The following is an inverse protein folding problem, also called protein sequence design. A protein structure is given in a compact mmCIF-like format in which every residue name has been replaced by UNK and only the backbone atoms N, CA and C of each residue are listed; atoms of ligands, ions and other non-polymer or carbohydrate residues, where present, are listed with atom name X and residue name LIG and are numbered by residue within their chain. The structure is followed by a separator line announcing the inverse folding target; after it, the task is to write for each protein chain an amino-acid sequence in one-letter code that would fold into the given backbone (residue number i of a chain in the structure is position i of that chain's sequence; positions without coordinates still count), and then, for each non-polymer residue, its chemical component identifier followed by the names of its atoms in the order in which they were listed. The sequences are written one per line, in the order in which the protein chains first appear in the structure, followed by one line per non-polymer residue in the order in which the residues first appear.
data_IF_806158502247
#
_entry.id   IF_806158502247
#
_cell.length_a   1.000
_cell.length_b   1.000
_cell.length_c   1.000
_cell.angle_alpha   90.00
_cell.angle_beta   90.00
_cell.angle_gamma   90.00
#
_symmetry.space_group_name_H-M   'P 1'
#
loop_
_entity.id
_entity.type
_entity.pdbx_description
1 polymer ?
#
# COMPACT_ATOMS: atom_id res chain seq x y z
N UNK A 1 -54.15 40.68 -16.08
CA UNK A 1 -54.27 40.08 -15.41
C UNK A 1 -53.12 39.37 -15.29
N UNK A 2 -52.34 39.64 -14.50
CA UNK A 2 -50.69 39.53 -14.60
C UNK A 2 -50.01 39.39 -12.96
N UNK A 3 -50.22 40.29 -12.85
CA UNK A 3 -49.55 40.78 -11.72
C UNK A 3 -49.24 40.19 -10.04
N UNK A 4 -50.45 39.14 -10.15
CA UNK A 4 -50.81 38.27 -9.06
C UNK A 4 -49.78 36.97 -9.40
N UNK A 5 -48.90 36.78 -10.45
CA UNK A 5 -48.21 35.27 -11.29
C UNK A 5 -46.77 36.07 -10.48
N UNK A 6 -46.35 37.23 -10.78
CA UNK A 6 -45.37 37.29 -10.25
C UNK A 6 -44.71 37.61 -8.69
N UNK A 7 -45.82 37.48 -8.33
CA UNK A 7 -45.56 37.67 -6.65
C UNK A 7 -45.06 35.69 -6.21
N UNK A 8 -45.54 34.79 -7.08
CA UNK A 8 -45.40 33.74 -6.05
C UNK A 8 -44.04 33.40 -7.06
N UNK A 9 -44.01 33.29 -8.32
CA UNK A 9 -42.48 33.19 -9.17
C UNK A 9 -41.33 34.00 -8.40
N UNK A 10 -41.19 34.72 -7.51
CA UNK A 10 -40.48 36.06 -6.94
C UNK A 10 -40.53 35.28 -5.52
N UNK A 11 -41.39 34.56 -4.59
CA UNK A 11 -41.15 33.50 -3.93
C UNK A 11 -40.56 32.61 -3.68
N UNK A 12 -41.10 31.78 -4.84
CA UNK A 12 -40.09 30.36 -5.39
C UNK A 12 -38.86 30.68 -6.03
N UNK A 13 -38.52 31.48 -6.54
CA UNK A 13 -36.69 31.94 -6.43
C UNK A 13 -36.19 32.16 -5.26
N UNK A 14 -36.77 33.04 -4.12
CA UNK A 14 -35.78 33.11 -3.18
C UNK A 14 -35.56 32.15 -2.48
N UNK A 15 -37.02 30.98 -2.25
CA UNK A 15 -36.49 29.93 -1.44
C UNK A 15 -35.55 28.67 -2.50
N UNK A 16 -35.38 29.15 -3.18
CA UNK A 16 -33.94 28.08 -4.22
C UNK A 16 -33.10 29.08 -4.10
N UNK A 17 -32.81 30.38 -4.18
CA UNK A 17 -31.44 30.84 -3.77
C UNK A 17 -31.04 31.10 -2.36
N UNK A 18 -32.00 30.60 -1.10
CA UNK A 18 -31.61 30.75 0.11
C UNK A 18 -31.05 29.09 -0.18
N UNK A 19 -31.33 28.18 -0.62
CA UNK A 19 -31.49 26.85 -0.41
C UNK A 19 -29.88 26.69 -1.05
N UNK A 20 -29.49 27.61 -2.12
CA UNK A 20 -28.42 27.56 -2.96
C UNK A 20 -27.46 28.59 -1.63
N UNK A 21 -27.84 29.57 -0.98
CA UNK A 21 -27.09 29.74 -0.04
C UNK A 21 -26.28 28.94 1.00
N UNK A 22 -27.55 27.88 1.57
CA UNK A 22 -27.22 27.13 2.34
C UNK A 22 -26.36 25.94 1.90
N UNK A 23 -26.24 25.53 0.57
CA UNK A 23 -25.09 24.31 -0.03
C UNK A 23 -24.19 25.56 0.17
N UNK A 24 -23.49 26.16 -0.24
CA UNK A 24 -22.49 26.84 -0.30
C UNK A 24 -22.12 26.74 0.80
N UNK A 25 -22.64 27.34 1.73
CA UNK A 25 -21.94 27.99 3.12
C UNK A 25 -21.65 26.17 3.79
N UNK A 26 -22.86 25.04 3.58
CA UNK A 26 -22.39 23.59 4.21
C UNK A 26 -21.05 23.36 3.11
N UNK A 27 -21.12 23.48 2.18
CA UNK A 27 -19.84 23.03 1.22
C UNK A 27 -18.21 23.62 1.60
N UNK A 28 -18.47 24.97 2.09
CA UNK A 28 -17.25 25.73 2.64
C UNK A 28 -17.08 25.52 3.97
N UNK A 29 -17.90 25.11 5.09
CA UNK A 29 -17.49 24.14 6.23
C UNK A 29 -16.99 22.89 5.80
N UNK A 30 -16.87 22.37 4.96
CA UNK A 30 -16.62 20.74 5.02
C UNK A 30 -14.99 21.24 3.73
N UNK A 31 -14.85 22.19 3.48
CA UNK A 31 -13.63 22.05 2.86
C UNK A 31 -12.49 23.32 3.30
N UNK A 32 -13.37 24.47 4.51
CA UNK A 32 -12.19 25.34 4.69
C UNK A 32 -12.07 25.05 5.52
N UNK A 33 -13.02 24.69 6.74
CA UNK A 33 -13.50 25.18 8.39
C UNK A 33 -13.19 23.61 8.86
N UNK A 34 -13.17 22.11 8.22
CA UNK A 34 -13.37 20.67 8.66
C UNK A 34 -11.76 20.13 7.96
N UNK A 35 -11.08 19.95 8.72
CA UNK A 35 -9.83 19.57 8.46
C UNK A 35 -9.55 18.04 8.18
N UNK A 36 -11.05 17.54 8.68
CA UNK A 36 -10.96 15.70 9.15
C UNK A 36 -10.99 15.53 7.18
N UNK A 37 -11.58 15.93 6.17
CA UNK A 37 -12.12 15.09 5.10
C UNK A 37 -10.19 15.40 4.72
N UNK A 38 -9.92 16.49 5.01
CA UNK A 38 -8.06 16.45 4.11
C UNK A 38 -7.54 15.28 4.41
N UNK A 39 -7.74 15.32 6.01
CA UNK A 39 -7.03 13.75 6.62
C UNK A 39 -7.29 12.56 6.06
N UNK A 40 -8.74 12.78 5.67
CA UNK A 40 -9.08 11.18 5.54
C UNK A 40 -8.75 10.93 4.10
N UNK A 41 -8.57 12.00 3.24
CA UNK A 41 -8.25 12.41 2.03
C UNK A 41 -6.57 11.66 1.68
N UNK A 42 -5.75 12.06 2.78
CA UNK A 42 -4.70 12.42 3.09
C UNK A 42 -4.29 10.08 2.76
N UNK A 43 -4.83 9.56 4.08
CA UNK A 43 -5.03 8.68 4.80
C UNK A 43 -5.50 7.34 3.33
N UNK A 44 -5.98 8.14 2.50
CA UNK A 44 -6.45 7.60 1.41
C UNK A 44 -5.12 7.23 0.63
N UNK A 45 -4.58 8.73 0.00
CA UNK A 45 -3.87 8.45 -0.85
C UNK A 45 -2.18 8.17 -0.75
N UNK A 46 -1.90 8.37 0.68
CA UNK A 46 -0.38 7.94 1.28
C UNK A 46 -0.97 6.53 2.12
N UNK A 47 -0.05 5.88 1.93
CA UNK A 47 0.40 4.76 2.65
C UNK A 47 1.85 4.84 3.67
N UNK A 48 1.64 5.11 4.99
CA UNK A 48 2.85 5.66 6.14
C UNK A 48 3.54 4.21 6.22
N UNK A 49 5.10 4.48 5.42
CA UNK A 49 5.25 3.17 6.08
C UNK A 49 6.20 3.22 7.09
N UNK A 50 6.05 2.56 8.00
CA UNK A 50 6.83 2.85 9.40
C UNK A 50 8.20 2.21 9.34
N UNK A 51 9.01 2.73 9.43
CA UNK A 51 10.33 2.04 9.47
C UNK A 51 10.59 1.91 11.08
N UNK A 52 11.07 0.86 11.66
CA UNK A 52 11.59 0.41 12.53
C UNK A 52 13.01 0.37 12.72
N UNK A 53 13.42 1.11 14.09
CA UNK A 53 14.87 1.67 14.05
C UNK A 53 15.99 0.19 14.22
N UNK A 54 17.17 -0.07 14.21
CA UNK A 54 18.16 -0.87 14.28
C UNK A 54 17.51 -1.44 15.65
N UNK A 55 18.19 -2.95 16.22
CA UNK A 55 18.10 -3.09 17.78
C UNK A 55 19.48 -2.40 17.92
N UNK A 56 20.07 -2.13 19.58
CA UNK A 56 21.35 -1.95 19.31
C UNK A 56 22.29 -2.97 19.81
N UNK A 57 22.92 -2.40 20.15
CA UNK A 57 24.52 -3.77 20.04
C UNK A 57 24.42 -3.55 21.73
N UNK A 58 25.00 -4.80 22.07
CA UNK A 58 25.34 -5.01 23.30
C UNK A 58 26.62 -5.50 23.44
N UNK A 59 27.68 -4.87 24.20
CA UNK A 59 28.71 -5.21 24.51
C UNK A 59 29.06 -5.84 25.61
N UNK A 60 29.99 -6.64 26.23
CA UNK A 60 30.47 -7.11 27.25
C UNK A 60 31.39 -6.03 27.74
N UNK A 61 31.90 -6.48 29.27
CA UNK A 61 32.45 -5.36 30.45
C UNK A 61 33.96 -5.11 29.97
N UNK A 62 34.41 -6.23 28.72
CA UNK A 62 35.32 -5.82 27.89
C UNK A 62 35.50 -5.29 26.51
N UNK A 63 34.30 -4.84 26.42
CA UNK A 63 34.05 -3.55 25.02
C UNK A 63 33.66 -4.91 23.74
N UNK A 64 33.86 -6.08 24.24
CA UNK A 64 33.44 -6.88 22.65
C UNK A 64 31.66 -7.47 22.77
N UNK A 65 31.35 -6.72 21.80
CA UNK A 65 30.23 -7.17 21.09
C UNK A 65 29.49 -8.25 21.65
N UNK A 66 28.42 -8.73 22.40
CA UNK A 66 27.74 -10.13 22.47
C UNK A 66 26.80 -10.16 21.52
N UNK A 67 25.82 -9.24 20.73
CA UNK A 67 25.01 -9.33 20.30
C UNK A 67 25.08 -8.41 18.63
N UNK A 68 24.69 -8.64 18.01
CA UNK A 68 24.76 -7.94 16.81
C UNK A 68 23.73 -8.48 15.89
N UNK A 69 22.73 -7.50 15.22
CA UNK A 69 22.18 -7.08 13.85
C UNK A 69 22.99 -8.45 12.86
N UNK A 70 22.75 -8.83 11.82
CA UNK A 70 22.58 -9.59 10.95
C UNK A 70 21.56 -9.63 9.36
N UNK A 71 22.06 -8.99 8.47
CA UNK A 71 20.83 -8.45 7.45
C UNK A 71 20.47 -10.05 6.70
N UNK A 72 19.30 -10.20 6.88
CA UNK A 72 18.64 -11.66 6.59
C UNK A 72 17.73 -11.36 5.30
N UNK A 73 17.37 -11.59 4.31
CA UNK A 73 16.29 -11.51 3.03
C UNK A 73 15.80 -12.78 2.98
N UNK A 74 14.66 -12.17 2.99
CA UNK A 74 13.42 -12.94 1.96
C UNK A 74 13.12 -13.12 1.22
N UNK A 75 12.90 -13.89 -0.09
CA UNK A 75 12.40 -13.50 -1.30
C UNK A 75 10.88 -13.54 -1.02
N UNK A 76 10.19 -12.68 -1.63
CA UNK A 76 8.23 -12.55 -1.38
C UNK A 76 8.03 -13.28 -2.53
N UNK A 77 6.71 -13.46 -2.46
CA UNK A 77 5.98 -13.45 -3.93
C UNK A 77 4.40 -12.85 -3.86
N UNK A 78 3.90 -11.84 -4.51
CA UNK A 78 2.31 -11.99 -4.61
C UNK A 78 2.15 -12.19 -5.90
N UNK A 79 1.23 -13.57 -5.80
CA UNK A 79 0.71 -14.76 -6.57
C UNK A 79 -0.40 -13.54 -7.86
N UNK A 80 -0.71 -12.74 -7.30
CA UNK A 80 -1.19 -12.09 -8.42
C UNK A 80 -0.86 -10.54 -9.08
N UNK A 81 0.64 -10.96 -8.59
CA UNK A 81 1.37 -9.71 -9.69
C UNK A 81 1.98 -10.72 -10.83
N UNK A 82 2.24 -12.02 -10.80
CA UNK A 82 2.51 -13.15 -11.65
C UNK A 82 2.03 -12.94 -12.93
N UNK A 83 2.03 -11.48 -13.76
CA UNK A 83 1.38 -12.07 -14.96
C UNK A 83 2.36 -11.59 -15.94
N UNK A 84 2.45 -12.67 -16.79
CA UNK A 84 3.46 -11.97 -17.97
C UNK A 84 5.11 -12.70 -17.72
N UNK A 85 5.43 -13.34 -16.18
CA UNK A 85 6.33 -14.14 -15.40
C UNK A 85 7.36 -14.74 -16.55
N UNK A 86 8.89 -15.04 -16.78
CA UNK A 86 9.47 -15.55 -17.55
C UNK A 86 9.58 -16.61 -15.91
N UNK A 87 8.78 -17.47 -16.01
CA UNK A 87 9.04 -18.60 -14.99
C UNK A 87 10.17 -19.63 -14.98
N UNK A 88 10.80 -20.16 -16.74
CA UNK A 88 12.16 -20.10 -17.07
C UNK A 88 13.09 -20.08 -16.19
N UNK A 89 13.65 -18.42 -16.78
CA UNK A 89 14.42 -17.84 -16.63
C UNK A 89 14.74 -17.95 -14.68
N UNK A 90 13.70 -17.35 -14.44
CA UNK A 90 13.78 -17.19 -13.00
C UNK A 90 13.84 -18.89 -11.95
N UNK A 91 13.71 -19.91 -13.02
CA UNK A 91 14.06 -21.36 -12.46
C UNK A 91 15.57 -21.42 -12.30
N UNK A 92 15.97 -20.78 -13.55
CA UNK A 92 17.41 -21.24 -13.82
C UNK A 92 18.31 -20.23 -12.63
N UNK A 93 18.14 -18.62 -12.42
CA UNK A 93 18.46 -18.09 -11.16
C UNK A 93 18.51 -18.28 -10.04
N UNK A 94 17.55 -18.50 -9.32
CA UNK A 94 17.29 -19.70 -8.20
C UNK A 94 17.88 -20.94 -7.91
N UNK A 95 18.04 -21.60 -9.36
CA UNK A 95 18.09 -22.78 -9.01
C UNK A 95 17.41 -23.91 -8.39
N UNK A 96 16.03 -23.37 -8.78
CA UNK A 96 14.49 -23.78 -7.90
C UNK A 96 14.11 -24.50 -9.70
N UNK A 97 13.90 -25.80 -9.33
CA UNK A 97 12.90 -26.23 -10.60
C UNK A 97 11.43 -25.77 -11.06
N UNK A 98 11.14 -25.90 -11.96
CA UNK A 98 9.32 -25.52 -12.41
C UNK A 98 8.06 -26.13 -11.99
N UNK A 99 8.18 -27.32 -11.34
CA UNK A 99 7.42 -27.77 -10.66
C UNK A 99 6.95 -27.67 -9.17
N UNK A 100 8.74 -27.42 -8.70
CA UNK A 100 8.59 -26.77 -7.21
C UNK A 100 8.08 -25.27 -6.94
N UNK A 101 8.29 -24.25 -7.97
CA UNK A 101 7.78 -22.93 -7.99
C UNK A 101 6.32 -22.63 -8.44
N UNK A 102 5.81 -23.64 -8.99
CA UNK A 102 4.34 -23.81 -9.21
C UNK A 102 3.94 -24.53 -7.66
N UNK A 103 4.02 -25.56 -7.16
CA UNK A 103 3.40 -26.25 -5.48
C UNK A 103 4.15 -24.69 -4.81
N UNK A 104 5.03 -23.91 -4.82
CA UNK A 104 5.27 -23.27 -3.86
C UNK A 104 4.43 -21.61 -4.04
N UNK A 105 3.96 -21.63 -5.05
CA UNK A 105 2.93 -20.37 -5.68
C UNK A 105 1.48 -20.52 -5.00
N UNK A 106 1.26 -22.08 -5.35
CA UNK A 106 0.14 -22.82 -5.16
C UNK A 106 -0.11 -22.95 -3.58
N UNK A 107 0.50 -23.21 -2.86
CA UNK A 107 0.63 -22.94 -1.23
C UNK A 107 1.02 -21.39 -0.53
N UNK A 108 1.43 -20.82 -1.31
CA UNK A 108 1.32 -19.01 -1.09
C UNK A 108 -0.37 -18.81 -1.01
N UNK A 109 -0.51 -19.40 -2.31
CA UNK A 109 -2.05 -18.61 -2.59
C UNK A 109 -3.25 -19.59 -1.36
N UNK A 110 -2.73 -21.03 -0.80
CA UNK A 110 -4.14 -21.04 0.06
C UNK A 110 -3.69 -20.74 1.45
N UNK A 111 -1.83 -20.55 1.60
CA UNK A 111 -1.95 -20.35 3.01
C UNK A 111 -2.25 -18.48 3.93
N UNK A 112 -2.12 -18.28 2.24
CA UNK A 112 -2.68 -16.40 2.65
C UNK A 112 -4.07 -16.23 1.63
N UNK A 113 -3.35 -15.62 0.48
CA UNK A 113 -4.22 -15.16 -0.35
C UNK A 113 -3.75 -14.92 -1.94
N UNK A 114 -3.96 -14.71 -3.25
CA UNK A 114 -3.27 -13.99 -4.21
C UNK A 114 -2.60 -12.98 -4.39
N UNK A 115 -3.51 -12.10 -3.58
CA UNK A 115 -3.23 -10.72 -3.69
C UNK A 115 -2.08 -10.21 -2.21
N UNK A 116 -1.60 -10.85 -1.17
CA UNK A 116 -0.66 -10.66 -0.09
C UNK A 116 0.45 -11.41 -0.66
N UNK A 117 1.52 -10.88 -0.25
CA UNK A 117 2.84 -11.03 -0.27
C UNK A 117 2.94 -12.48 0.66
N UNK A 118 3.64 -13.48 0.13
CA UNK A 118 3.93 -14.28 0.91
C UNK A 118 5.41 -14.94 0.69
N UNK A 119 5.49 -15.71 1.61
CA UNK A 119 7.64 -15.94 1.50
C UNK A 119 7.53 -17.48 0.53
N UNK A 120 8.39 -16.71 -0.39
CA UNK A 120 8.48 -17.61 -1.60
C UNK A 120 10.09 -18.77 -0.96
N UNK A 121 11.35 -17.68 -0.57
CA UNK A 121 12.48 -18.47 -0.43
C UNK A 121 13.25 -17.80 1.11
N UNK A 122 12.75 -18.49 2.29
CA UNK A 122 13.41 -17.78 3.43
C UNK A 122 14.82 -17.98 3.50
N UNK A 123 15.47 -16.97 4.18
CA UNK A 123 17.03 -16.86 4.13
C UNK A 123 17.94 -17.01 2.85
N UNK A 124 17.90 -16.05 2.05
CA UNK A 124 18.92 -16.26 0.66
C UNK A 124 19.90 -16.42 1.09
N UNK A 125 20.93 -16.66 0.53
CA UNK A 125 22.48 -16.61 0.69
C UNK A 125 23.17 -15.33 0.04
N UNK A 126 23.50 -14.32 0.02
CA UNK A 126 24.23 -13.61 -0.24
C UNK A 126 24.10 -13.55 -1.51
N UNK A 127 25.03 -14.54 -2.03
CA UNK A 127 25.40 -14.71 -3.26
C UNK A 127 23.71 -15.28 -3.90
N UNK A 128 23.01 -15.72 -3.99
CA UNK A 128 21.70 -16.07 -4.87
C UNK A 128 21.02 -14.34 -4.23
N UNK A 129 20.99 -13.58 -3.36
CA UNK A 129 20.65 -12.32 -3.53
C UNK A 129 21.06 -12.12 -4.63
N UNK A 130 22.40 -11.41 -4.56
CA UNK A 130 22.91 -10.78 -5.36
C UNK A 130 23.14 -10.71 -6.97
N UNK A 131 22.53 -11.85 -6.87
CA UNK A 131 22.31 -12.43 -8.37
C UNK A 131 21.11 -11.91 -8.90
N UNK A 132 20.11 -12.38 -8.01
CA UNK A 132 19.09 -11.86 -7.93
C UNK A 132 19.05 -10.52 -8.10
N UNK A 133 18.97 -9.55 -7.56
CA UNK A 133 18.89 -7.78 -7.41
C UNK A 133 19.56 -7.52 -8.60
N UNK A 134 20.83 -8.29 -9.62
CA UNK A 134 21.63 -8.06 -10.82
C UNK A 134 20.74 -8.14 -11.98
N UNK A 135 19.34 -9.45 -12.32
CA UNK A 135 18.84 -9.62 -12.86
C UNK A 135 17.06 -9.36 -12.78
N UNK A 136 16.98 -8.47 -11.62
CA UNK A 136 15.67 -8.09 -11.78
C UNK A 136 14.85 -6.39 -12.10
N UNK A 137 16.27 -6.04 -12.75
CA UNK A 137 15.47 -4.30 -13.73
C UNK A 137 15.21 -4.88 -14.94
#
# INVERSE_FOLDING_TARGET
MSVFNQSRSRIIRLIFLVAFVVIIVQLFRLQVVDSKYSQLAMDNAVFPKIVYPERGIIYDRKGKAILNNAIMFDLMVTPAEIKNFDTASFCRLMEVDTAEFRRRVRDAIIRETRVRPSVFQSLMTPQMQARFEENAW
#
